data_IF_227430967805
#
_entry.id   IF_227430967805
#
_cell.length_a   1.000
_cell.length_b   1.000
_cell.length_c   1.000
_cell.angle_alpha   90.00
_cell.angle_beta   90.00
_cell.angle_gamma   90.00
#
_symmetry.space_group_name_H-M   'P 1'
#
loop_
_entity.id
_entity.type
_entity.pdbx_description
1 polymer ?
#
# COMPACT_ATOMS: atom_id res chain seq x y z
N UNK A 1 24.88 35.44 34.00
CA UNK A 1 24.67 35.48 32.07
C UNK A 1 25.15 33.79 31.86
N UNK A 2 23.85 33.80 31.01
CA UNK A 2 23.69 31.85 31.31
C UNK A 2 23.47 31.61 29.43
N UNK A 3 24.71 31.16 28.83
CA UNK A 3 24.47 30.61 27.62
C UNK A 3 25.62 29.31 27.86
N UNK A 4 25.39 28.25 27.03
CA UNK A 4 24.49 27.43 26.27
C UNK A 4 24.95 25.75 26.36
N UNK A 5 23.61 24.84 26.67
CA UNK A 5 23.94 23.39 26.24
C UNK A 5 23.45 23.17 25.02
N UNK A 6 24.62 23.03 24.79
CA UNK A 6 24.74 22.12 22.98
C UNK A 6 24.06 20.86 23.10
N UNK A 7 22.57 21.12 22.30
CA UNK A 7 21.74 19.67 21.65
C UNK A 7 22.91 18.97 20.40
N UNK A 8 22.92 17.91 20.69
CA UNK A 8 23.21 17.19 19.74
C UNK A 8 21.78 16.43 18.72
N UNK A 9 22.05 16.91 18.16
CA UNK A 9 20.65 16.48 16.83
C UNK A 9 21.52 15.07 16.49
N UNK A 10 20.82 13.71 16.78
CA UNK A 10 20.88 12.71 16.37
C UNK A 10 20.00 12.60 15.23
N UNK A 11 20.44 12.92 14.35
CA UNK A 11 19.75 12.17 12.72
C UNK A 11 19.65 10.94 12.42
N UNK A 12 18.30 10.55 12.69
CA UNK A 12 17.76 9.02 12.42
C UNK A 12 18.28 8.82 10.64
N UNK A 13 18.83 7.26 10.58
CA UNK A 13 19.12 7.28 9.18
C UNK A 13 18.30 7.12 8.27
N UNK A 14 18.70 7.91 7.26
CA UNK A 14 18.23 8.31 6.09
C UNK A 14 17.55 6.94 5.18
N UNK A 15 16.66 6.88 4.87
CA UNK A 15 16.04 6.01 4.21
C UNK A 15 16.76 5.68 3.00
N UNK A 16 17.13 4.09 2.33
CA UNK A 16 18.35 4.16 1.02
C UNK A 16 17.55 4.97 0.58
N UNK A 17 17.75 5.31 -0.53
CA UNK A 17 17.55 6.11 -2.36
C UNK A 17 18.10 4.66 -3.26
N UNK A 18 17.34 3.92 -3.20
CA UNK A 18 17.54 2.95 -4.26
C UNK A 18 17.93 3.39 -5.67
N UNK A 19 18.92 3.74 -6.12
CA UNK A 19 19.28 3.70 -7.87
C UNK A 19 20.54 2.60 -8.19
N UNK A 20 20.30 1.72 -9.06
CA UNK A 20 21.05 1.19 -10.25
C UNK A 20 20.77 0.04 -10.40
N UNK A 21 20.95 -0.90 -11.57
CA UNK A 21 20.34 -1.75 -12.09
C UNK A 21 21.45 -3.27 -11.98
N UNK A 22 21.15 -4.55 -12.43
CA UNK A 22 21.42 -5.75 -11.90
C UNK A 22 22.13 -6.04 -13.18
N UNK A 23 23.21 -6.99 -12.66
CA UNK A 23 23.90 -7.72 -13.46
C UNK A 23 23.54 -9.16 -13.78
N UNK A 24 22.17 -9.77 -13.33
CA UNK A 24 21.64 -11.00 -13.70
C UNK A 24 20.14 -10.97 -14.34
N UNK A 25 20.29 -11.57 -15.73
CA UNK A 25 19.05 -11.71 -16.02
C UNK A 25 17.98 -11.09 -16.71
N UNK A 26 17.29 -11.28 -17.89
CA UNK A 26 16.19 -10.78 -18.53
C UNK A 26 15.10 -10.80 -18.14
N UNK A 27 14.59 -10.05 -16.70
CA UNK A 27 13.45 -9.81 -16.13
C UNK A 27 12.95 -8.58 -16.57
N UNK A 28 11.57 -9.01 -17.13
CA UNK A 28 10.87 -7.54 -17.76
C UNK A 28 10.55 -6.54 -16.51
N UNK A 29 10.29 -5.19 -17.04
CA UNK A 29 10.45 -3.79 -16.07
C UNK A 29 9.20 -3.84 -15.02
N UNK A 30 8.41 -5.09 -14.80
CA UNK A 30 7.76 -4.74 -13.67
C UNK A 30 7.22 -6.53 -12.56
N UNK A 31 8.39 -6.89 -12.54
CA UNK A 31 8.50 -8.23 -11.51
C UNK A 31 7.95 -8.03 -10.36
N UNK A 32 7.66 -7.30 -9.80
CA UNK A 32 7.29 -6.85 -7.95
C UNK A 32 5.88 -7.02 -7.97
N UNK A 33 5.28 -7.42 -7.54
CA UNK A 33 3.88 -7.51 -6.87
C UNK A 33 3.92 -6.18 -6.08
N UNK A 34 2.43 -5.44 -6.42
CA UNK A 34 2.26 -4.34 -6.02
C UNK A 34 1.58 -4.49 -4.41
N UNK A 35 1.36 -3.67 -3.69
CA UNK A 35 0.49 -3.28 -2.57
C UNK A 35 -1.17 -3.29 -3.35
N UNK A 36 -1.06 -3.02 -4.02
CA UNK A 36 -2.60 -2.73 -4.57
C UNK A 36 -2.91 -4.69 -5.26
N UNK A 37 -1.56 -5.12 -6.39
CA UNK A 37 -2.52 -6.44 -6.44
C UNK A 37 -2.41 -7.29 -5.01
N UNK A 38 -1.89 -6.98 -3.79
CA UNK A 38 -2.72 -7.61 -2.96
C UNK A 38 -3.65 -7.60 -2.43
N UNK A 39 -4.47 -6.09 -2.65
CA UNK A 39 -5.68 -5.23 -2.37
C UNK A 39 -6.70 -5.95 -3.61
N UNK A 40 -5.93 -6.23 -4.60
CA UNK A 40 -7.28 -6.84 -5.80
C UNK A 40 -7.12 -8.64 -5.60
N UNK A 41 -6.00 -9.52 -5.07
CA UNK A 41 -6.33 -10.74 -4.67
C UNK A 41 -7.03 -10.48 -3.49
N UNK A 42 -7.11 -10.09 -2.29
CA UNK A 42 -8.42 -10.19 -1.54
C UNK A 42 -9.65 -9.95 -1.74
N UNK A 43 -9.38 -8.51 -2.87
CA UNK A 43 -10.93 -8.60 -3.15
C UNK A 43 -11.71 -9.86 -4.30
N UNK A 44 -10.52 -10.42 -5.45
CA UNK A 44 -10.63 -11.58 -5.87
C UNK A 44 -9.42 -12.11 -6.72
N UNK A 45 -9.12 -13.18 -6.45
CA UNK A 45 -7.82 -13.96 -7.22
C UNK A 45 -7.74 -14.02 -8.61
N UNK A 46 -8.13 -13.56 -9.45
CA UNK A 46 -8.37 -13.39 -11.05
C UNK A 46 -8.05 -11.94 -10.95
N UNK A 47 -8.18 -11.31 -10.49
CA UNK A 47 -8.37 -9.31 -10.89
C UNK A 47 -6.73 -9.19 -10.66
N UNK A 48 -6.01 -9.21 -10.29
CA UNK A 48 -4.58 -9.12 -10.17
C UNK A 48 -3.75 -9.52 -11.58
N UNK A 49 -4.14 -10.73 -12.49
CA UNK A 49 -3.60 -11.12 -13.28
C UNK A 49 -4.36 -10.49 -14.43
N UNK A 50 -5.99 -10.38 -14.26
CA UNK A 50 -6.57 -9.64 -15.67
C UNK A 50 -6.15 -8.50 -15.86
N UNK A 51 -5.61 -7.50 -14.49
CA UNK A 51 -5.41 -6.06 -15.11
C UNK A 51 -3.66 -6.12 -15.92
N UNK A 52 -2.88 -7.44 -15.25
CA UNK A 52 -1.35 -7.27 -15.86
C UNK A 52 -1.66 -7.86 -17.06
N UNK A 53 -2.38 -8.83 -17.72
CA UNK A 53 -2.58 -9.67 -18.89
C UNK A 53 -3.00 -8.49 -20.13
N UNK A 54 -3.80 -7.50 -19.81
CA UNK A 54 -4.21 -6.75 -21.21
C UNK A 54 -3.64 -6.02 -21.02
N UNK A 55 -2.87 -5.39 -20.86
CA UNK A 55 -1.53 -4.15 -20.64
C UNK A 55 -2.49 -2.79 -20.90
N UNK A 56 -3.57 -2.75 -20.55
CA UNK A 56 -4.72 -1.87 -20.84
C UNK A 56 -4.49 -0.65 -19.87
N UNK A 57 -4.19 0.48 -20.22
CA UNK A 57 -4.09 1.53 -18.69
C UNK A 57 -5.52 1.25 -18.48
N UNK A 58 -5.40 1.03 -16.64
CA UNK A 58 -6.91 1.02 -16.02
C UNK A 58 -7.97 2.29 -16.80
N UNK A 59 -8.68 2.28 -17.31
CA UNK A 59 -10.12 2.70 -17.63
C UNK A 59 -10.70 3.72 -16.36
N UNK A 60 -9.88 4.47 -16.51
CA UNK A 60 -10.20 5.54 -14.98
C UNK A 60 -11.50 5.79 -14.82
N UNK A 61 -12.28 5.77 -13.82
CA UNK A 61 -13.51 5.97 -13.57
C UNK A 61 -13.53 7.78 -12.72
N UNK A 62 -15.10 7.88 -13.09
CA UNK A 62 -14.80 9.56 -12.36
C UNK A 62 -14.13 9.33 -11.16
N UNK A 63 -14.85 8.28 -10.26
CA UNK A 63 -14.26 8.06 -8.68
C UNK A 63 -12.83 8.09 -8.68
N UNK A 64 -12.20 7.70 -9.67
CA UNK A 64 -10.63 7.34 -9.59
C UNK A 64 -9.88 8.28 -10.03
N UNK A 65 -10.71 9.48 -10.96
CA UNK A 65 -10.23 11.03 -10.76
C UNK A 65 -10.58 11.73 -9.95
N UNK A 66 -11.62 11.63 -9.13
CA UNK A 66 -11.64 12.43 -7.68
C UNK A 66 -10.81 12.16 -7.43
N UNK A 67 -10.60 10.76 -6.84
CA UNK A 67 -9.42 10.20 -5.77
C UNK A 67 -8.28 10.75 -5.86
N UNK A 68 -7.71 11.17 -7.35
CA UNK A 68 -6.19 11.12 -7.82
C UNK A 68 -5.93 12.88 -7.39
N UNK A 69 -7.28 13.69 -7.86
CA UNK A 69 -7.20 15.07 -7.52
C UNK A 69 -6.57 15.35 -6.17
N UNK A 70 -7.78 14.73 -5.03
CA UNK A 70 -7.79 14.25 -3.74
C UNK A 70 -6.34 14.04 -3.19
N UNK A 71 -5.98 13.28 -3.66
CA UNK A 71 -4.51 12.83 -3.65
C UNK A 71 -3.70 14.06 -3.49
N UNK A 72 -3.57 14.85 -4.60
CA UNK A 72 -3.09 15.79 -5.32
C UNK A 72 -3.23 17.32 -3.65
N UNK A 73 -4.48 17.38 -3.42
CA UNK A 73 -4.77 18.33 -2.74
C UNK A 73 -4.23 17.73 -1.42
N UNK A 74 -4.41 16.50 -1.05
CA UNK A 74 -3.89 16.46 0.30
C UNK A 74 -2.19 16.13 0.11
N UNK A 75 -1.55 16.45 -0.65
CA UNK A 75 0.08 16.85 -0.85
C UNK A 75 0.34 17.80 -0.12
N UNK A 76 -0.87 19.17 -0.42
CA UNK A 76 -1.21 20.46 0.08
C UNK A 76 -1.58 21.23 1.60
N UNK A 77 -2.40 19.87 1.97
CA UNK A 77 -3.07 19.90 3.37
C UNK A 77 -1.97 19.99 4.37
N UNK A 78 -1.44 21.18 5.21
CA UNK A 78 -0.83 21.29 6.57
C UNK A 78 -1.05 21.88 7.49
N UNK A 79 -0.84 20.63 8.17
CA UNK A 79 -0.50 21.26 9.78
C UNK A 79 -0.98 20.37 10.97
N UNK A 80 -2.18 19.53 10.41
CA UNK A 80 -2.78 18.89 11.46
C UNK A 80 -2.37 17.05 11.17
N UNK A 81 -1.90 16.71 10.47
CA UNK A 81 -2.10 15.26 9.65
C UNK A 81 -1.58 14.69 11.01
N UNK A 82 -0.26 14.85 11.46
CA UNK A 82 -0.26 13.78 12.53
C UNK A 82 -1.04 13.67 13.80
N UNK A 83 -1.47 14.31 14.17
CA UNK A 83 -2.26 14.94 15.81
C UNK A 83 -3.88 13.50 15.57
N UNK A 84 -4.02 13.68 13.95
CA UNK A 84 -5.46 13.01 13.69
C UNK A 84 -5.20 11.44 13.61
N UNK A 85 -3.77 10.81 13.65
CA UNK A 85 -3.44 9.50 13.89
C UNK A 85 -2.95 9.10 15.44
N UNK A 86 -2.86 10.39 16.02
CA UNK A 86 -2.33 10.55 17.59
C UNK A 86 -1.22 10.06 17.77
N UNK A 87 -0.46 10.79 16.80
CA UNK A 87 0.63 11.24 16.47
C UNK A 87 1.07 12.53 17.09
N UNK A 88 2.60 13.15 17.87
CA UNK A 88 2.34 14.40 18.58
C UNK A 88 3.05 15.25 17.30
N UNK A 89 2.72 16.45 17.21
CA UNK A 89 2.90 17.57 16.22
C UNK A 89 4.34 17.61 15.31
N UNK A 90 5.17 17.21 16.23
CA UNK A 90 6.65 17.20 16.39
C UNK A 90 6.83 15.58 15.17
N UNK A 91 5.82 14.98 14.95
CA UNK A 91 6.48 13.57 14.30
C UNK A 91 6.34 13.61 12.65
N UNK A 92 7.34 13.06 11.82
CA UNK A 92 7.85 13.22 10.52
C UNK A 92 6.55 12.78 9.74
N UNK A 93 6.40 13.16 8.93
CA UNK A 93 4.89 12.97 7.60
C UNK A 93 6.02 13.05 6.45
N UNK A 94 6.40 12.04 6.46
CA UNK A 94 6.72 11.85 4.94
C UNK A 94 5.48 11.12 4.02
N UNK A 95 5.67 11.59 2.61
CA UNK A 95 4.56 11.60 1.83
C UNK A 95 4.56 11.13 0.41
N UNK A 96 3.98 10.15 -0.24
CA UNK A 96 4.12 9.26 -0.84
C UNK A 96 5.55 8.74 -1.20
N UNK A 97 5.86 7.90 -0.22
CA UNK A 97 6.81 7.10 0.22
C UNK A 97 6.89 5.64 -0.67
N UNK A 98 7.42 5.88 -1.84
CA UNK A 98 7.75 4.81 -2.44
C UNK A 98 8.48 3.60 -1.82
N UNK A 99 8.31 2.21 -1.89
CA UNK A 99 9.22 1.26 -1.08
C UNK A 99 9.11 0.09 -2.01
N UNK A 100 9.92 -0.70 -2.33
CA UNK A 100 10.74 -1.79 -2.54
C UNK A 100 11.70 -2.63 -1.55
N UNK A 101 11.04 -3.88 -1.74
CA UNK A 101 11.66 -5.27 -0.96
C UNK A 101 11.72 -6.46 -2.24
N UNK A 102 12.91 -5.87 -2.49
CA UNK A 102 13.72 -7.21 -3.10
C UNK A 102 13.04 -9.12 -3.01
N UNK A 103 13.22 -8.72 -1.60
CA UNK A 103 13.34 -10.28 -0.56
C UNK A 103 11.65 -10.19 -0.96
N UNK A 104 11.20 -9.52 -0.36
CA UNK A 104 9.87 -10.36 -0.40
C UNK A 104 8.86 -10.08 -1.88
N UNK A 105 9.78 -9.59 -2.88
CA UNK A 105 9.09 -9.23 -4.09
C UNK A 105 8.29 -8.31 -4.61
N UNK A 106 8.02 -7.46 -2.96
CA UNK A 106 6.77 -6.75 -2.91
C UNK A 106 6.89 -5.05 -3.31
N UNK A 107 6.02 -4.15 -4.02
CA UNK A 107 6.54 -2.59 -4.42
C UNK A 107 5.10 -2.08 -3.54
N UNK A 108 5.23 -0.93 -3.31
CA UNK A 108 4.40 0.09 -3.29
C UNK A 108 4.51 1.86 -3.18
N UNK A 109 3.24 2.38 -3.10
CA UNK A 109 3.58 3.92 -2.79
C UNK A 109 2.64 3.79 -1.60
N UNK A 110 3.20 4.55 -0.27
CA UNK A 110 2.50 4.59 0.36
C UNK A 110 2.29 6.11 0.90
N UNK A 111 0.80 6.24 0.59
CA UNK A 111 0.40 7.79 0.81
C UNK A 111 1.18 8.98 1.98
N UNK A 112 1.31 8.52 3.57
CA UNK A 112 1.67 9.04 4.62
C UNK A 112 2.20 7.78 5.56
N UNK A 113 3.43 7.83 5.58
CA UNK A 113 4.36 7.42 6.77
C UNK A 113 4.78 8.16 7.81
N UNK A 114 3.92 7.98 8.93
CA UNK A 114 4.03 8.83 9.88
C UNK A 114 5.35 7.96 10.98
N UNK A 115 6.17 9.06 11.55
CA UNK A 115 7.03 8.67 12.20
C UNK A 115 7.64 9.67 13.12
N UNK A 116 7.58 9.00 15.00
CA UNK A 116 7.97 9.57 15.97
C UNK A 116 8.99 9.06 16.48
N UNK A 117 9.95 8.44 15.95
CA UNK A 117 11.24 7.69 16.50
C UNK A 117 10.86 6.74 17.18
N UNK A 118 9.85 6.67 17.83
CA UNK A 118 9.40 5.27 18.49
C UNK A 118 8.58 4.27 17.45
N UNK A 119 7.17 4.90 17.07
CA UNK A 119 6.06 4.36 15.90
C UNK A 119 6.84 4.54 14.71
N UNK A 120 6.51 3.54 13.42
CA UNK A 120 6.74 4.38 12.96
C UNK A 120 5.33 3.68 11.36
N UNK A 121 4.02 4.08 11.16
CA UNK A 121 2.83 3.97 10.47
C UNK A 121 2.66 4.21 9.58
N UNK A 122 2.23 3.39 8.06
CA UNK A 122 1.71 4.14 7.21
C UNK A 122 0.60 3.95 7.39
N UNK A 123 -0.10 4.83 6.37
CA UNK A 123 -1.43 5.47 6.08
C UNK A 123 -1.67 5.34 4.73
N UNK A 124 -2.77 4.67 4.15
CA UNK A 124 -2.97 4.74 2.53
C UNK A 124 -4.21 6.01 2.98
N UNK A 125 -4.64 6.79 2.02
CA UNK A 125 -5.61 7.33 2.09
C UNK A 125 -6.81 6.72 1.10
N UNK A 126 -8.43 7.52 1.70
CA UNK A 126 -9.33 6.54 0.35
C UNK A 126 -10.33 8.01 0.03
N UNK A 127 -11.13 7.89 -1.11
CA UNK A 127 -11.43 9.35 -1.22
C UNK A 127 -12.75 9.08 -1.52
N UNK A 128 -12.90 7.55 -1.32
CA UNK A 128 -14.60 7.09 -2.34
C UNK A 128 -15.53 6.83 -0.69
N UNK A 129 -16.65 6.48 -1.10
CA UNK A 129 -17.83 6.27 0.15
C UNK A 129 -17.38 5.10 0.25
N UNK A 130 -18.05 4.28 1.17
CA UNK A 130 -18.13 3.02 1.32
C UNK A 130 -17.37 2.74 2.72
N UNK A 131 -17.55 1.86 3.43
CA UNK A 131 -16.95 1.11 4.51
C UNK A 131 -15.49 0.56 4.34
N UNK A 132 -14.46 0.31 5.00
CA UNK A 132 -13.13 -0.27 5.02
C UNK A 132 -13.56 -1.90 4.53
N UNK A 133 -13.10 -2.37 3.45
CA UNK A 133 -12.91 -3.62 3.10
C UNK A 133 -11.54 -4.55 3.27
N UNK A 134 -11.64 -5.96 2.58
CA UNK A 134 -10.66 -6.72 3.27
C UNK A 134 -9.73 -6.59 2.32
N UNK A 135 -9.80 -5.60 1.21
CA UNK A 135 -8.73 -5.07 -0.31
C UNK A 135 -7.97 -3.67 0.47
N UNK A 136 -9.18 -3.11 0.88
CA UNK A 136 -8.03 -1.87 1.74
C UNK A 136 -7.04 -1.99 2.73
N UNK A 137 -7.37 -3.53 3.99
CA UNK A 137 -7.03 -3.78 4.66
C UNK A 137 -5.68 -4.71 4.26
N UNK A 138 -5.70 -5.65 3.42
CA UNK A 138 -4.57 -6.63 2.72
C UNK A 138 -3.60 -4.90 2.02
N UNK A 139 -3.90 -4.29 1.43
CA UNK A 139 -3.12 -3.07 0.59
C UNK A 139 -2.01 -2.51 2.16
N UNK A 140 -2.77 -2.27 3.16
CA UNK A 140 -1.89 -1.59 4.19
C UNK A 140 -1.18 -2.11 4.56
N UNK A 141 -1.57 -3.85 5.40
CA UNK A 141 -0.74 -4.66 5.45
C UNK A 141 0.68 -4.88 4.81
N UNK A 142 0.24 -4.78 3.22
CA UNK A 142 1.36 -4.42 2.10
C UNK A 142 2.60 -3.26 2.60
N UNK A 143 2.10 -2.51 2.89
CA UNK A 143 2.60 -1.43 2.78
C UNK A 143 3.45 -1.41 4.45
N UNK A 144 2.77 -2.25 5.80
CA UNK A 144 2.96 -2.61 6.97
C UNK A 144 4.57 -3.15 6.75
N UNK A 145 4.34 -4.63 5.32
CA UNK A 145 5.17 -5.13 5.56
C UNK A 145 6.36 -4.82 4.70
N UNK A 146 6.47 -3.62 3.67
CA UNK A 146 7.08 -3.22 3.07
C UNK A 146 8.23 -2.35 4.05
N UNK A 147 7.39 -1.26 5.00
CA UNK A 147 8.17 -0.66 6.02
C UNK A 147 9.01 -1.54 6.84
N UNK A 148 8.62 -2.72 6.96
CA UNK A 148 9.38 -3.60 7.99
C UNK A 148 10.37 -4.17 7.06
N UNK A 149 10.41 -4.32 6.43
CA UNK A 149 11.46 -4.88 4.93
C UNK A 149 12.34 -4.25 4.84
N UNK A 150 12.06 -2.75 4.22
CA UNK A 150 12.88 -1.82 4.28
C UNK A 150 13.53 -1.20 5.31
N UNK A 151 12.67 -0.45 6.43
CA UNK A 151 13.76 -0.20 7.77
C UNK A 151 13.94 -0.65 8.54
N UNK A 152 13.97 -2.26 9.05
CA UNK A 152 14.30 -3.28 9.63
C UNK A 152 12.89 -2.80 11.12
N UNK A 153 12.61 -1.79 10.83
CA UNK A 153 11.48 -1.43 12.38
C UNK A 153 10.06 -2.05 11.93
N UNK A 154 9.62 -2.88 12.74
CA UNK A 154 8.20 -3.32 12.94
C UNK A 154 7.00 -2.42 13.03
N UNK A 155 6.27 -1.96 11.89
CA UNK A 155 5.14 -0.78 12.40
C UNK A 155 4.00 -2.22 13.48
N UNK A 156 4.10 -1.10 14.67
CA UNK A 156 2.35 -1.75 15.17
C UNK A 156 0.99 -1.64 13.89
N UNK A 157 1.05 -1.15 13.33
CA UNK A 157 -0.32 -0.94 12.40
C UNK A 157 0.15 -0.16 11.52
N UNK A 158 -1.19 -0.55 10.56
CA UNK A 158 -1.42 0.13 9.29
C UNK A 158 -3.01 0.56 9.98
N UNK A 159 -3.03 2.56 8.82
CA UNK A 159 -4.12 2.93 8.62
C UNK A 159 -4.52 3.40 7.83
N UNK A 160 -6.08 2.82 7.53
CA UNK A 160 -6.91 3.24 6.47
C UNK A 160 -7.70 4.46 6.83
N UNK A 161 -7.41 5.73 6.07
CA UNK A 161 -8.10 6.86 5.70
C UNK A 161 -8.81 7.28 5.30
N UNK A 162 -10.18 7.12 5.11
CA UNK A 162 -11.67 7.62 4.38
C UNK A 162 -12.11 9.02 4.63
N UNK A 163 -11.19 9.68 3.72
CA UNK A 163 -11.50 11.35 3.47
C UNK A 163 -13.09 11.72 3.90
N UNK A 164 -13.55 11.61 2.29
CA UNK A 164 -14.86 11.78 2.91
C UNK A 164 -16.11 11.47 3.83
N UNK A 165 -15.69 10.44 4.42
CA UNK A 165 -16.59 9.96 5.76
C UNK A 165 -15.84 10.31 7.18
N UNK A 166 -14.88 10.89 7.14
CA UNK A 166 -13.75 11.09 8.46
C UNK A 166 -13.27 9.80 9.17
N UNK A 167 -13.99 8.75 8.51
CA UNK A 167 -13.29 7.23 9.28
C UNK A 167 -11.96 6.60 9.23
N UNK A 168 -11.43 6.37 10.42
CA UNK A 168 -10.25 6.11 10.08
C UNK A 168 -10.31 4.53 10.70
N UNK A 169 -9.79 3.61 10.32
CA UNK A 169 -9.43 2.23 10.27
C UNK A 169 -8.27 2.02 10.78
N UNK A 170 -7.93 1.36 12.37
CA UNK A 170 -5.99 0.72 12.86
C UNK A 170 -6.57 -0.55 12.22
N UNK A 171 -5.49 -1.08 11.35
CA UNK A 171 -5.35 -2.54 11.19
C UNK A 171 -3.82 -3.08 11.87
N UNK A 172 -4.57 -4.12 12.65
CA UNK A 172 -2.78 -4.12 13.36
C UNK A 172 -2.11 -4.85 12.63
N UNK A 173 -0.84 -4.53 12.91
CA UNK A 173 0.53 -5.67 12.03
C UNK A 173 1.48 -6.77 13.15
N UNK A 174 0.43 -7.64 13.02
CA UNK A 174 0.95 -9.07 14.18
C UNK A 174 1.12 -10.15 13.17
N UNK A 175 1.77 -11.22 13.88
CA UNK A 175 2.14 -12.23 12.84
C UNK A 175 0.90 -12.82 11.79
N UNK A 176 -0.25 -12.76 12.19
CA UNK A 176 -1.69 -13.39 11.63
C UNK A 176 -1.69 -12.71 10.29
N UNK A 177 -1.59 -11.26 10.79
CA UNK A 177 -1.12 -10.32 9.17
C UNK A 177 0.17 -10.30 8.54
N UNK A 178 1.27 -10.74 8.55
CA UNK A 178 2.32 -11.25 8.31
C UNK A 178 1.90 -12.72 7.22
N UNK A 179 1.31 -13.46 8.37
CA UNK A 179 1.11 -14.87 6.85
C UNK A 179 -0.29 -14.38 6.12
N UNK A 180 -1.03 -13.14 6.28
CA UNK A 180 -1.83 -13.11 5.35
C UNK A 180 -1.15 -11.87 4.06
N UNK A 181 -0.26 -11.53 4.40
CA UNK A 181 0.52 -10.68 3.02
C UNK A 181 1.33 -12.06 2.77
N UNK A 182 1.62 -13.28 3.11
CA UNK A 182 2.47 -13.86 2.64
C UNK A 182 2.08 -14.74 1.61
N UNK A 183 0.58 -15.06 2.27
CA UNK A 183 -0.23 -16.08 1.34
C UNK A 183 -0.58 -15.31 0.10
N UNK A 184 -0.94 -14.12 0.47
CA UNK A 184 -1.67 -13.20 -0.81
C UNK A 184 -0.48 -13.23 -2.04
N UNK A 185 1.23 -12.92 -1.70
CA UNK A 185 2.16 -12.98 -2.47
C UNK A 185 1.99 -13.85 -2.96
N UNK A 186 2.53 -15.12 -2.21
CA UNK A 186 2.15 -16.56 -3.17
C UNK A 186 1.28 -16.71 -4.14
N UNK A 187 -0.18 -16.48 -3.66
CA UNK A 187 -1.26 -16.54 -4.55
C UNK A 187 -1.10 -15.61 -6.04
N UNK A 188 -0.50 -14.22 -5.95
CA UNK A 188 -0.58 -13.68 -6.98
C UNK A 188 0.93 -13.96 -7.62
N UNK A 189 1.67 -14.75 -7.06
CA UNK A 189 3.04 -15.41 -7.71
C UNK A 189 2.83 -16.47 -8.26
N UNK A 190 2.60 -17.27 -7.81
CA UNK A 190 2.16 -18.34 -8.26
C UNK A 190 0.73 -18.52 -9.81
N UNK A 191 0.06 -17.69 -9.36
CA UNK A 191 -0.64 -17.62 -10.52
C UNK A 191 -0.18 -16.83 -11.90
N UNK A 192 0.47 -15.82 -11.44
CA UNK A 192 1.87 -15.08 -12.67
C UNK A 192 2.74 -16.00 -13.23
N UNK A 193 3.24 -16.82 -11.92
CA UNK A 193 4.00 -18.03 -12.96
C UNK A 193 3.74 -19.45 -14.00
N UNK A 194 2.59 -19.63 -13.73
CA UNK A 194 1.44 -20.37 -14.42
C UNK A 194 0.81 -19.91 -15.42
N UNK A 195 0.63 -18.64 -15.57
CA UNK A 195 -0.04 -17.89 -16.32
C UNK A 195 -1.29 -18.21 -16.73
N UNK A 196 -1.94 -18.06 -15.86
CA UNK A 196 -3.50 -18.73 -15.59
C UNK A 196 -4.60 -18.33 -14.44
N UNK A 197 -5.84 -18.25 -15.17
CA UNK A 197 -6.30 -17.54 -14.03
C UNK A 197 -6.99 -18.79 -13.04
N UNK A 198 -6.73 -18.00 -12.00
CA UNK A 198 -7.74 -19.09 -10.66
C UNK A 198 -8.97 -19.06 -11.17
N UNK A 199 -8.89 -20.41 -10.67
CA UNK A 199 -10.66 -20.93 -10.41
C UNK A 199 -11.26 -20.21 -9.72
N UNK A 200 -12.43 -19.46 -9.49
CA UNK A 200 -13.02 -18.52 -8.32
C UNK A 200 -14.10 -19.11 -8.55
N UNK A 201 -14.98 -19.30 -7.93
CA UNK A 201 -16.81 -19.01 -7.46
C UNK A 201 -17.01 -17.84 -7.52
N UNK A 202 -18.40 -17.36 -8.39
CA UNK A 202 -18.98 -16.20 -8.80
C UNK A 202 -19.43 -15.71 -6.94
N UNK A 203 -19.02 -14.49 -7.16
CA UNK A 203 -19.43 -13.65 -5.90
C UNK A 203 -20.09 -12.52 -6.06
N UNK A 204 -21.00 -12.93 -6.96
CA UNK A 204 -22.95 -12.04 -6.87
C UNK A 204 -22.40 -10.70 -7.05
N UNK A 205 -22.84 -9.95 -6.42
CA UNK A 205 -22.53 -8.60 -6.50
C UNK A 205 -21.18 -8.13 -6.96
N UNK A 206 -20.34 -8.32 -6.05
CA UNK A 206 -18.93 -8.02 -6.27
C UNK A 206 -18.61 -8.41 -7.33
N UNK A 207 -18.56 -9.51 -8.17
CA UNK A 207 -18.65 -9.78 -9.91
C UNK A 207 -19.42 -8.93 -10.69
N UNK A 208 -21.05 -8.32 -10.25
CA UNK A 208 -21.35 -7.57 -10.67
C UNK A 208 -21.13 -5.51 -11.15
N UNK A 209 -20.13 -5.37 -9.60
CA UNK A 209 -19.58 -4.07 -9.72
C UNK A 209 -17.63 -4.24 -10.26
N UNK A 210 -17.38 -5.44 -10.77
CA UNK A 210 -15.99 -5.71 -11.11
C UNK A 210 -15.57 -4.99 -12.18
N UNK A 211 -14.46 -3.93 -12.17
CA UNK A 211 -14.50 -3.47 -13.51
C UNK A 211 -13.92 -4.02 -14.15
N UNK A 212 -12.95 -5.44 -14.04
CA UNK A 212 -12.34 -6.24 -14.93
C UNK A 212 -13.60 -7.37 -15.43
N UNK A 213 -15.03 -7.20 -15.22
CA UNK A 213 -15.76 -7.85 -15.10
C UNK A 213 -15.50 -8.46 -16.70
N UNK A 214 -15.28 -7.43 -17.36
CA UNK A 214 -15.81 -7.78 -19.22
C UNK A 214 -14.93 -8.43 -19.86
N UNK A 215 -13.59 -8.67 -19.05
CA UNK A 215 -12.45 -9.43 -18.93
C UNK A 215 -12.32 -10.96 -18.67
N UNK A 216 -13.08 -11.04 -17.45
CA UNK A 216 -13.50 -12.53 -17.00
C UNK A 216 -14.53 -13.20 -17.78
N UNK A 217 -13.83 -13.94 -18.83
CA UNK A 217 -14.64 -15.00 -19.47
C UNK A 217 -15.10 -16.32 -18.29
N UNK A 218 -16.21 -16.09 -17.86
CA UNK A 218 -17.08 -16.92 -16.76
C UNK A 218 -16.71 -18.56 -17.57
N UNK A 219 -16.00 -18.92 -16.50
CA UNK A 219 -15.41 -20.60 -16.45
C UNK A 219 -15.11 -21.04 -15.39
#
# INVERSE_FOLDING_TARGET
MPHSRARTSRGGPALPQSERASPFGTARADDYVTARDLADAAYCARVPLLRRWVRRPPQRTPSMWHGLARHAEARMEDRRVPERYGFRPSATVRREVRLRSPDLGLSGQIDLLLDDGRRIVPVDLKFGEGAADPADIAQVLGYCALVEATTGRTPTEGIVDRRETGQVLRVPYDDAARALVRDLLALVRGSLAEDRLPTTAPQGNRCAACDVRRLCQAT
#
